data_IF_118507197625
#
_entry.id   IF_118507197625
#
_cell.length_a   1.000
_cell.length_b   1.000
_cell.length_c   1.000
_cell.angle_alpha   90.00
_cell.angle_beta   90.00
_cell.angle_gamma   90.00
#
_symmetry.space_group_name_H-M   'P 1'
#
loop_
_entity.id
_entity.type
_entity.pdbx_description
1 polymer ?
#
# COMPACT_ATOMS: atom_id res chain seq x y z
N UNK A 1 9.93 10.46 4.59
CA UNK A 1 9.73 10.58 5.87
C UNK A 1 8.86 11.50 6.82
N UNK A 2 7.82 11.79 5.67
CA UNK A 2 6.82 12.56 7.24
C UNK A 2 5.40 11.67 6.91
N UNK A 3 4.57 12.23 8.28
CA UNK A 3 3.03 11.69 8.12
C UNK A 3 3.03 9.86 8.19
N UNK A 4 3.91 9.58 9.48
CA UNK A 4 4.18 7.86 9.72
C UNK A 4 1.93 7.89 10.40
N UNK A 5 2.00 6.48 9.75
CA UNK A 5 0.99 6.32 10.00
C UNK A 5 0.89 5.56 11.60
N UNK A 6 -0.62 5.54 12.14
CA UNK A 6 -0.49 4.87 13.50
C UNK A 6 -0.35 3.18 13.26
N UNK A 7 0.33 2.40 14.23
CA UNK A 7 0.94 2.91 15.61
C UNK A 7 1.97 3.70 15.30
N UNK A 8 2.79 3.84 14.24
CA UNK A 8 4.35 4.59 13.80
C UNK A 8 4.11 5.97 14.05
N UNK A 9 3.11 6.35 14.81
CA UNK A 9 2.96 8.54 14.74
C UNK A 9 4.12 8.88 15.74
N UNK A 10 4.75 9.89 14.95
CA UNK A 10 5.72 10.43 15.88
C UNK A 10 6.93 10.25 15.56
N UNK A 11 6.99 8.83 15.16
CA UNK A 11 8.24 8.75 14.50
C UNK A 11 8.82 8.83 13.05
N UNK A 12 9.65 9.17 12.14
CA UNK A 12 10.24 9.23 10.98
C UNK A 12 9.20 8.24 9.82
N UNK A 13 8.61 8.68 9.17
CA UNK A 13 7.68 7.24 8.12
C UNK A 13 9.15 7.16 7.25
N UNK A 14 8.69 5.86 7.07
CA UNK A 14 9.38 5.02 6.53
C UNK A 14 8.43 3.80 4.91
N UNK A 15 9.01 3.61 3.52
CA UNK A 15 8.24 2.56 3.27
C UNK A 15 7.69 1.69 3.30
N UNK A 16 8.27 0.60 4.70
CA UNK A 16 7.98 -0.14 4.81
C UNK A 16 6.69 -0.23 6.33
N UNK A 17 5.94 1.34 6.46
CA UNK A 17 4.61 1.54 7.10
C UNK A 17 3.64 1.84 6.43
N UNK A 18 3.63 1.47 5.05
CA UNK A 18 2.50 1.50 3.77
C UNK A 18 1.48 0.64 4.26
N UNK A 19 1.67 -0.73 4.82
CA UNK A 19 1.40 -1.60 5.45
C UNK A 19 -0.28 -1.43 6.63
N UNK A 20 0.24 -0.31 6.99
CA UNK A 20 -0.74 0.31 8.30
C UNK A 20 -1.54 1.29 6.96
N UNK A 21 -1.39 1.74 6.11
CA UNK A 21 -2.28 2.95 5.26
C UNK A 21 -3.43 1.92 4.86
N UNK A 22 -2.73 0.84 4.33
CA UNK A 22 -3.60 -0.13 3.65
C UNK A 22 -4.17 -1.16 4.16
N UNK A 23 -4.20 -1.83 5.52
CA UNK A 23 -4.90 -2.28 6.45
C UNK A 23 -6.28 -0.85 6.92
N UNK A 24 -5.88 0.77 7.16
CA UNK A 24 -6.78 1.24 7.62
C UNK A 24 -7.55 1.72 6.13
N UNK A 25 -7.22 1.67 4.99
CA UNK A 25 -8.15 1.70 4.03
C UNK A 25 -9.03 0.42 3.72
N UNK A 26 -8.28 -0.83 3.96
CA UNK A 26 -9.31 -2.03 4.01
C UNK A 26 -10.29 -1.88 4.87
N UNK A 27 -10.19 -1.38 6.43
CA UNK A 27 -10.98 -0.81 7.15
C UNK A 27 -12.46 -0.22 6.67
N UNK A 28 -11.96 0.77 6.16
CA UNK A 28 -12.26 1.95 5.63
C UNK A 28 -13.59 1.51 4.38
N UNK A 29 -12.83 0.62 3.67
CA UNK A 29 -13.40 0.20 2.10
C UNK A 29 -14.61 -1.17 2.66
N UNK A 30 -14.05 -1.37 4.04
CA UNK A 30 -15.08 -2.79 4.22
C UNK A 30 -14.46 -4.58 3.27
N UNK A 31 -13.36 -4.43 3.32
CA UNK A 31 -12.55 -5.14 2.30
C UNK A 31 -11.39 -5.96 3.11
N UNK A 32 -10.55 -6.74 2.60
CA UNK A 32 -9.36 -7.58 2.82
C UNK A 32 -8.38 -6.67 2.50
N UNK A 33 -6.90 -6.67 3.14
CA UNK A 33 -5.80 -5.93 2.46
C UNK A 33 -5.41 -6.49 1.36
N UNK A 34 -5.37 -7.70 1.13
CA UNK A 34 -4.96 -8.35 0.14
C UNK A 34 -5.88 -8.18 -1.65
N UNK A 35 -6.89 -7.72 -1.07
CA UNK A 35 -7.82 -7.08 -2.22
C UNK A 35 -7.15 -5.47 -2.26
N UNK A 36 -6.51 -4.80 -1.45
CA UNK A 36 -6.28 -3.39 -1.84
C UNK A 36 -4.83 -3.40 -1.97
N UNK A 37 -3.92 -5.18 -1.40
CA UNK A 37 -2.41 -4.66 -1.84
C UNK A 37 -2.77 -5.19 -4.01
N UNK A 38 -4.10 -6.12 -4.23
CA UNK A 38 -3.89 -6.35 -5.46
C UNK A 38 -4.65 -5.18 -6.24
N UNK A 39 -5.76 -4.52 -6.17
CA UNK A 39 -5.93 -3.71 -6.42
C UNK A 39 -5.31 -2.23 -6.97
N UNK A 40 -3.82 -1.74 -5.68
CA UNK A 40 -3.19 -1.00 -5.60
C UNK A 40 -2.38 -1.09 -6.68
N UNK A 41 -1.62 -2.28 -6.65
CA UNK A 41 -0.50 -3.12 -7.27
C UNK A 41 -0.89 -2.92 -9.01
N UNK A 42 -2.20 -3.46 -9.39
CA UNK A 42 -3.08 -3.37 -10.46
C UNK A 42 -3.07 -2.18 -10.95
N UNK A 43 -3.45 -1.05 -10.34
CA UNK A 43 -3.63 0.81 -10.27
C UNK A 43 -1.64 1.21 -10.95
N UNK A 44 -0.89 0.56 -10.28
CA UNK A 44 0.19 1.20 -10.63
C UNK A 44 0.86 0.50 -11.89
N UNK A 45 0.54 -0.85 -12.06
CA UNK A 45 1.48 -1.32 -13.49
C UNK A 45 0.45 -0.69 -14.41
N UNK A 46 -0.55 -0.36 -14.75
CA UNK A 46 -1.81 0.05 -15.25
C UNK A 46 -1.22 1.71 -15.73
N UNK A 47 -0.62 2.31 -14.57
CA UNK A 47 -0.58 3.91 -14.47
C UNK A 47 0.72 4.07 -15.48
N UNK A 48 1.89 2.97 -14.94
CA UNK A 48 3.16 3.08 -14.58
C UNK A 48 3.69 2.23 -15.70
N UNK A 49 3.33 2.60 -17.23
CA UNK A 49 3.89 1.84 -18.39
C UNK A 49 5.26 1.05 -18.36
N UNK A 50 5.92 2.05 -18.20
CA UNK A 50 7.49 1.72 -17.72
C UNK A 50 8.07 0.76 -17.05
N UNK A 51 7.23 0.54 -16.00
CA UNK A 51 7.41 -0.10 -14.89
C UNK A 51 7.00 -1.96 -15.56
N UNK A 52 8.03 -3.05 -15.10
CA UNK A 52 7.96 -4.10 -15.52
C UNK A 52 7.07 -5.05 -14.02
N UNK A 53 5.68 -5.91 -14.63
CA UNK A 53 5.00 -6.41 -13.58
C UNK A 53 5.95 -7.21 -12.92
N UNK A 54 6.35 -7.92 -11.68
CA UNK A 54 6.83 -9.04 -11.55
C UNK A 54 6.31 -10.54 -11.88
N UNK A 55 6.72 -11.39 -12.33
CA UNK A 55 6.08 -12.67 -12.58
C UNK A 55 6.14 -13.27 -11.18
N UNK A 56 4.29 -13.99 -10.99
CA UNK A 56 4.98 -14.48 -10.02
C UNK A 56 5.49 -15.93 -9.93
N UNK A 57 6.14 -16.28 -9.30
CA UNK A 57 7.03 -17.21 -8.72
C UNK A 57 6.04 -18.35 -7.62
#
# INVERSE_FOLDING_TARGET
>A
PYLAPVPMRGKKNEPSFVLHTAEALANVKQVSVDEIHSATTDNFYRLFTKAQRPTAE
#
